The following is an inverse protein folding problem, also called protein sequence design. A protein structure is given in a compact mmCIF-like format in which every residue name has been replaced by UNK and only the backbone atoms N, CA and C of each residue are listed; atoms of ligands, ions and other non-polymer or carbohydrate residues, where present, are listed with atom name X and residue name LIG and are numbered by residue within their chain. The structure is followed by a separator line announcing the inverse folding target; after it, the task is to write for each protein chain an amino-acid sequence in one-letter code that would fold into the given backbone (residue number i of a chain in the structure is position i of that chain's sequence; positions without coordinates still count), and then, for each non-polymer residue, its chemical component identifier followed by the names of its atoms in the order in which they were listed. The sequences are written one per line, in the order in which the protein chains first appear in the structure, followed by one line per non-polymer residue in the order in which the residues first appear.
data_IF_007129776008
#
_entry.id   IF_007129776008
#
_cell.length_a   1.000
_cell.length_b   1.000
_cell.length_c   1.000
_cell.angle_alpha   90.00
_cell.angle_beta   90.00
_cell.angle_gamma   90.00
#
_symmetry.space_group_name_H-M   'P 1'
#
loop_
_entity.id
_entity.type
_entity.pdbx_description
1 polymer ?
#
# COMPACT_ATOMS: atom_id res chain seq x y z
N UNK A 1 52.91 82.82 42.69
CA UNK A 1 51.72 82.01 43.04
C UNK A 1 51.71 80.72 43.63
N UNK A 2 52.38 80.05 44.49
CA UNK A 2 52.82 78.87 45.03
C UNK A 2 51.47 78.30 45.71
N UNK A 3 51.17 77.02 44.89
CA UNK A 3 50.88 75.81 45.96
C UNK A 3 52.14 74.54 45.56
N UNK A 4 52.28 73.64 46.14
CA UNK A 4 53.38 72.55 46.28
C UNK A 4 53.34 71.45 46.43
N UNK A 5 54.27 71.04 45.96
CA UNK A 5 54.46 69.08 45.88
C UNK A 5 53.93 68.09 46.50
N UNK A 6 53.19 67.00 45.51
CA UNK A 6 52.38 66.38 45.68
C UNK A 6 53.36 64.90 47.06
N UNK A 7 53.21 64.43 48.25
CA UNK A 7 53.17 63.62 49.01
C UNK A 7 52.76 62.20 48.60
N UNK A 8 53.19 61.15 48.54
CA UNK A 8 52.60 59.67 48.50
C UNK A 8 52.25 59.76 50.36
N UNK A 9 51.11 58.94 49.94
CA UNK A 9 50.92 58.47 51.27
C UNK A 9 49.44 56.72 51.08
N UNK A 10 50.40 56.27 51.44
CA UNK A 10 49.83 54.75 51.20
C UNK A 10 48.38 54.70 52.28
N UNK A 11 47.42 54.09 51.74
CA UNK A 11 46.14 53.62 52.30
C UNK A 11 46.37 52.72 53.18
N UNK A 12 46.44 52.17 53.77
CA UNK A 12 46.08 50.60 54.25
C UNK A 12 44.69 50.64 54.73
N UNK A 13 44.11 49.16 53.68
CA UNK A 13 42.42 49.00 54.38
C UNK A 13 42.92 47.52 55.09
N UNK A 14 41.78 47.93 56.83
CA UNK A 14 41.72 46.70 57.33
C UNK A 14 41.18 45.65 57.23
N UNK A 15 41.39 44.18 57.25
CA UNK A 15 40.56 43.22 56.93
C UNK A 15 39.49 42.72 58.11
N UNK A 16 38.78 43.16 58.23
CA UNK A 16 37.44 42.51 59.49
C UNK A 16 37.39 41.05 59.39
N UNK A 17 37.76 40.24 60.31
CA UNK A 17 37.72 38.60 60.54
C UNK A 17 35.90 38.77 60.23
N UNK A 18 35.60 37.61 58.79
CA UNK A 18 34.28 37.25 59.06
C UNK A 18 34.63 36.29 60.30
N UNK A 19 33.35 36.06 60.77
CA UNK A 19 33.44 35.50 61.84
C UNK A 19 32.98 33.78 61.97
N UNK A 20 33.81 32.74 61.89
CA UNK A 20 33.57 31.46 61.32
C UNK A 20 32.91 31.08 62.25
N UNK A 21 32.62 31.49 63.65
CA UNK A 21 31.79 31.15 64.49
C UNK A 21 30.29 31.09 63.66
N UNK A 22 30.31 32.05 63.84
CA UNK A 22 28.61 32.25 62.73
C UNK A 22 28.18 30.97 62.39
N UNK A 23 29.06 30.67 61.29
CA UNK A 23 29.02 29.81 59.98
C UNK A 23 28.53 28.50 60.69
N UNK A 24 29.49 28.01 61.42
CA UNK A 24 29.49 26.76 62.63
C UNK A 24 28.14 26.75 63.43
N UNK A 25 27.52 27.71 63.96
CA UNK A 25 26.64 27.93 64.52
C UNK A 25 24.99 27.52 63.62
N UNK A 26 25.04 27.97 62.87
CA UNK A 26 23.77 27.96 61.43
C UNK A 26 23.70 26.61 61.00
N UNK A 27 24.65 25.97 60.83
CA UNK A 27 25.32 24.76 60.47
C UNK A 27 24.83 23.66 61.58
N UNK A 28 24.85 23.68 62.50
CA UNK A 28 24.58 23.07 63.86
C UNK A 28 23.01 22.99 64.27
N UNK A 29 22.54 24.43 63.80
CA UNK A 29 21.14 24.66 63.86
C UNK A 29 19.95 23.84 62.90
N UNK A 30 21.09 23.44 61.28
CA UNK A 30 20.22 23.35 60.38
C UNK A 30 19.99 21.78 60.67
N UNK A 31 21.21 20.91 61.18
CA UNK A 31 20.82 19.58 61.02
C UNK A 31 19.99 18.93 61.57
N UNK A 32 19.37 19.45 63.08
CA UNK A 32 17.70 18.96 63.32
C UNK A 32 17.05 19.20 62.51
N UNK A 33 16.76 20.34 61.69
CA UNK A 33 15.72 20.53 60.34
C UNK A 33 16.09 19.59 59.15
N UNK A 34 17.43 19.54 58.90
CA UNK A 34 17.58 18.44 57.77
C UNK A 34 16.94 17.25 58.19
N UNK A 35 17.07 17.06 59.73
CA UNK A 35 16.69 15.56 60.49
C UNK A 35 15.32 15.31 60.21
N UNK A 36 14.86 16.57 61.07
CA UNK A 36 13.05 16.84 60.77
C UNK A 36 12.31 16.42 59.45
N UNK A 37 13.40 16.98 58.28
CA UNK A 37 12.59 17.24 57.07
C UNK A 37 12.67 15.82 56.26
N UNK A 38 13.81 14.80 56.65
CA UNK A 38 14.19 13.67 56.56
C UNK A 38 13.15 12.32 56.90
N UNK A 39 12.89 13.05 57.99
CA UNK A 39 11.81 12.16 59.06
C UNK A 39 10.26 12.06 58.77
N UNK A 40 10.10 13.45 58.00
CA UNK A 40 9.12 13.69 57.09
C UNK A 40 8.57 13.06 55.75
N UNK A 41 9.67 13.02 55.21
CA UNK A 41 9.75 12.38 53.93
C UNK A 41 9.82 11.02 54.14
N UNK A 42 10.72 10.44 55.16
CA UNK A 42 10.27 9.25 54.81
C UNK A 42 8.83 8.59 55.44
N UNK A 43 8.16 9.36 56.72
CA UNK A 43 6.64 9.11 57.09
C UNK A 43 5.77 9.10 56.10
N UNK A 44 5.77 10.27 55.22
CA UNK A 44 5.45 10.64 53.78
C UNK A 44 5.38 9.32 53.08
N UNK A 45 6.49 8.30 52.97
CA UNK A 45 6.69 8.07 51.99
C UNK A 45 6.26 6.37 52.36
N UNK A 46 6.23 6.43 53.81
CA UNK A 46 5.71 4.87 54.79
C UNK A 46 4.20 5.17 54.46
N UNK A 47 3.30 6.33 54.82
CA UNK A 47 2.33 6.00 54.90
C UNK A 47 1.95 6.21 53.37
N UNK A 48 2.08 6.71 52.29
CA UNK A 48 1.68 6.66 51.09
C UNK A 48 2.10 4.87 50.33
N UNK A 49 2.73 4.14 51.23
CA UNK A 49 3.13 2.83 51.03
C UNK A 49 2.13 2.07 51.50
N UNK A 50 1.04 2.21 51.90
CA UNK A 50 -0.01 2.06 52.10
C UNK A 50 -0.72 1.35 50.84
N UNK A 51 -0.54 0.09 50.41
CA UNK A 51 -1.58 -0.39 49.81
C UNK A 51 -2.80 0.32 48.64
N UNK A 52 -1.93 -0.23 47.54
CA UNK A 52 -2.46 -0.59 46.26
C UNK A 52 -2.52 -2.08 46.16
N UNK A 53 -3.73 -2.24 47.14
CA UNK A 53 -4.41 -3.70 46.53
C UNK A 53 -4.52 -3.45 45.20
N UNK A 54 -3.75 -3.75 44.59
CA UNK A 54 -3.68 -4.49 43.29
C UNK A 54 -4.84 -5.29 43.26
N UNK A 55 -6.35 -5.40 42.42
CA UNK A 55 -7.05 -5.94 42.15
C UNK A 55 -6.42 -6.66 41.57
N UNK A 56 -6.79 -8.10 42.06
CA UNK A 56 -6.43 -9.32 41.02
C UNK A 56 -6.21 -9.33 39.90
N UNK A 57 -5.22 -9.44 39.21
CA UNK A 57 -5.69 -9.20 37.74
C UNK A 57 -6.46 -10.58 37.47
N UNK A 58 -7.47 -9.78 37.05
CA UNK A 58 -9.16 -10.72 36.70
C UNK A 58 -8.21 -11.42 34.91
N UNK A 59 -7.11 -12.22 35.17
CA UNK A 59 -6.82 -12.81 34.20
C UNK A 59 -7.90 -13.55 33.81
N UNK A 60 -8.69 -12.91 32.93
CA UNK A 60 -9.79 -13.43 31.83
C UNK A 60 -8.51 -14.96 31.26
N UNK A 61 -9.13 -16.38 31.96
CA UNK A 61 -8.27 -17.08 30.97
C UNK A 61 -8.88 -17.55 29.97
N UNK A 62 -8.91 -16.87 28.20
CA UNK A 62 -9.19 -16.87 27.73
C UNK A 62 -8.72 -17.80 27.01
N UNK A 63 -9.60 -18.71 27.59
CA UNK A 63 -9.45 -20.12 26.63
C UNK A 63 -9.70 -20.10 25.22
N UNK A 64 -8.49 -19.80 24.17
CA UNK A 64 -8.68 -19.23 22.93
C UNK A 64 -9.81 -20.82 21.97
N UNK A 65 -10.68 -20.68 21.36
CA UNK A 65 -11.67 -21.26 21.16
C UNK A 65 -10.78 -23.22 21.12
N UNK A 66 -11.35 -23.77 21.82
CA UNK A 66 -11.15 -25.08 21.98
C UNK A 66 -11.14 -26.02 20.34
N UNK A 67 -9.51 -26.06 19.57
CA UNK A 67 -9.46 -26.94 18.42
C UNK A 67 -10.47 -27.96 18.90
N UNK A 68 -11.51 -28.34 18.07
CA UNK A 68 -12.41 -29.19 17.86
C UNK A 68 -11.08 -29.97 16.47
N UNK A 69 -10.39 -30.72 16.99
CA UNK A 69 -9.89 -31.26 16.03
C UNK A 69 -10.84 -32.26 15.68
N UNK A 70 -12.05 -32.00 14.82
CA UNK A 70 -12.74 -32.88 13.59
C UNK A 70 -11.44 -33.44 12.89
N UNK A 71 -11.26 -34.74 13.49
CA UNK A 71 -10.03 -35.50 12.30
C UNK A 71 -10.78 -36.16 10.76
N UNK A 72 -11.52 -35.11 10.65
CA UNK A 72 -12.20 -35.22 9.02
C UNK A 72 -11.25 -34.91 8.19
N UNK A 73 -10.83 -36.02 7.83
CA UNK A 73 -9.38 -35.75 6.63
C UNK A 73 -10.29 -34.85 5.00
N UNK A 74 -9.58 -33.98 4.77
CA UNK A 74 -10.06 -32.98 3.89
C UNK A 74 -10.06 -33.88 2.73
N UNK A 75 -10.94 -33.35 2.10
CA UNK A 75 -11.61 -34.20 0.74
C UNK A 75 -10.30 -34.21 0.15
N UNK A 76 -9.91 -35.16 -0.71
CA UNK A 76 -9.48 -35.35 -1.55
C UNK A 76 -9.45 -34.65 -3.01
N UNK A 77 -9.34 -33.73 -2.99
CA UNK A 77 -9.87 -33.11 -4.63
C UNK A 77 -8.74 -33.21 -5.82
N UNK A 78 -9.01 -33.61 -6.62
CA UNK A 78 -8.08 -33.86 -7.88
C UNK A 78 -8.11 -33.30 -8.94
N UNK A 79 -7.79 -32.43 -9.16
CA UNK A 79 -7.06 -31.68 -10.24
C UNK A 79 -7.31 -32.35 -11.74
N UNK A 80 -7.39 -31.80 -12.50
CA UNK A 80 -7.61 -32.24 -13.64
C UNK A 80 -6.75 -31.42 -14.77
N UNK A 81 -5.48 -31.29 -15.66
CA UNK A 81 -5.45 -30.36 -16.90
C UNK A 81 -6.12 -30.57 -18.17
N UNK A 82 -7.47 -29.46 -18.05
CA UNK A 82 -8.13 -29.42 -19.47
C UNK A 82 -7.70 -28.80 -20.49
N UNK A 83 -6.53 -27.99 -20.18
CA UNK A 83 -6.06 -26.70 -20.92
C UNK A 83 -6.35 -26.66 -22.30
N UNK A 84 -5.55 -27.92 -23.13
CA UNK A 84 -5.57 -28.56 -24.49
C UNK A 84 -7.19 -28.88 -24.69
N UNK A 85 -7.91 -29.47 -24.36
CA UNK A 85 -9.30 -30.25 -23.90
C UNK A 85 -10.14 -29.00 -24.22
N UNK A 86 -9.77 -27.57 -23.38
CA UNK A 86 -10.91 -26.43 -23.50
C UNK A 86 -10.36 -25.77 -24.58
N UNK A 87 -8.98 -25.81 -25.18
CA UNK A 87 -9.02 -24.52 -26.29
C UNK A 87 -8.08 -23.87 -26.26
N UNK A 88 -7.48 -23.64 -24.44
CA UNK A 88 -6.66 -22.98 -24.10
C UNK A 88 -5.27 -22.84 -23.99
N UNK A 89 -4.33 -22.23 -24.91
CA UNK A 89 -2.92 -22.41 -24.67
C UNK A 89 -2.11 -21.04 -24.62
N UNK A 90 -2.65 -20.49 -23.38
CA UNK A 90 -2.10 -19.10 -22.93
C UNK A 90 -0.88 -19.43 -22.34
N UNK A 91 0.24 -19.04 -22.93
CA UNK A 91 1.53 -19.00 -21.94
C UNK A 91 1.57 -17.38 -21.57
N UNK A 92 2.04 -17.29 -20.27
CA UNK A 92 2.34 -15.99 -20.10
C UNK A 92 3.70 -15.48 -20.14
N UNK A 93 3.88 -14.45 -20.63
CA UNK A 93 5.67 -14.00 -20.98
C UNK A 93 6.07 -12.06 -20.09
N UNK A 94 6.86 -12.90 -19.02
CA UNK A 94 6.73 -12.04 -18.00
C UNK A 94 8.18 -10.69 -18.61
N UNK A 95 8.79 -10.72 -19.97
CA UNK A 95 9.42 -10.32 -20.46
C UNK A 95 11.13 -10.61 -20.66
N UNK A 96 11.01 -11.70 -19.09
CA UNK A 96 12.73 -11.92 -18.72
C UNK A 96 13.60 -12.30 -19.84
N UNK A 97 14.58 -11.25 -20.07
CA UNK A 97 16.15 -11.28 -20.39
C UNK A 97 17.50 -11.25 -20.01
N UNK A 98 17.11 -11.84 -18.41
CA UNK A 98 18.74 -12.00 -17.82
C UNK A 98 18.86 -10.35 -17.12
N UNK A 99 18.37 -9.57 -17.73
CA UNK A 99 18.63 -8.10 -16.84
C UNK A 99 18.12 -8.23 -14.98
N UNK A 100 17.18 -9.40 -15.13
CA UNK A 100 16.85 -9.69 -13.39
C UNK A 100 15.54 -8.64 -12.90
N UNK A 101 15.02 -7.87 -13.76
CA UNK A 101 14.26 -6.81 -13.54
C UNK A 101 12.82 -7.08 -12.54
N UNK A 102 12.66 -6.12 -11.56
CA UNK A 102 11.55 -6.28 -10.79
C UNK A 102 10.00 -7.14 -10.91
N UNK A 103 9.81 -6.22 -12.18
CA UNK A 103 8.52 -6.80 -13.22
C UNK A 103 8.50 -7.94 -13.18
N UNK A 104 9.49 -8.49 -13.48
CA UNK A 104 9.31 -9.82 -14.66
C UNK A 104 9.29 -10.86 -13.46
N UNK A 105 9.29 -10.51 -12.33
CA UNK A 105 8.53 -11.85 -10.90
C UNK A 105 7.25 -11.65 -10.71
N UNK A 106 6.54 -10.82 -11.51
CA UNK A 106 5.35 -10.81 -11.58
C UNK A 106 4.36 -11.50 -12.42
N UNK A 107 3.37 -12.15 -11.97
CA UNK A 107 2.29 -13.12 -13.08
C UNK A 107 1.54 -12.23 -13.85
N UNK A 108 0.62 -12.41 -14.51
CA UNK A 108 -0.42 -11.38 -15.16
C UNK A 108 -1.70 -12.02 -14.71
N UNK A 109 -3.00 -11.17 -14.49
CA UNK A 109 -4.20 -10.97 -14.08
C UNK A 109 -5.03 -12.05 -15.02
N UNK A 110 -6.11 -12.25 -14.38
CA UNK A 110 -7.30 -12.83 -15.53
C UNK A 110 -8.79 -12.45 -14.81
N UNK A 111 -9.47 -12.28 -16.09
CA UNK A 111 -10.92 -11.70 -15.70
C UNK A 111 -11.96 -13.25 -16.29
N UNK A 112 -13.07 -13.00 -15.76
CA UNK A 112 -13.80 -14.53 -16.15
C UNK A 112 -15.02 -13.85 -16.26
N UNK A 113 -15.42 -13.20 -17.09
CA UNK A 113 -16.75 -12.14 -17.48
C UNK A 113 -17.56 -12.79 -18.71
N UNK A 114 -18.76 -11.87 -18.83
CA UNK A 114 -19.58 -12.54 -21.03
C UNK A 114 -19.15 -11.18 -21.59
N UNK A 115 -18.33 -11.26 -22.37
CA UNK A 115 -17.63 -10.01 -22.89
C UNK A 115 -18.68 -9.73 -24.05
N UNK A 116 -19.74 -10.72 -24.73
CA UNK A 116 -20.61 -10.87 -25.76
C UNK A 116 -21.90 -10.86 -25.89
N UNK A 117 -21.99 -10.93 -23.97
CA UNK A 117 -23.86 -10.92 -23.59
C UNK A 117 -24.59 -12.08 -24.13
N UNK A 118 -23.87 -13.30 -24.40
CA UNK A 118 -23.79 -14.44 -24.65
C UNK A 118 -24.76 -15.69 -23.56
N UNK A 119 -24.85 -15.11 -22.21
CA UNK A 119 -24.44 -15.68 -21.22
C UNK A 119 -23.67 -17.03 -21.03
N UNK A 120 -22.37 -16.85 -21.81
CA UNK A 120 -21.17 -17.81 -20.91
C UNK A 120 -20.24 -16.80 -20.40
N UNK A 121 -19.58 -17.90 -19.95
CA UNK A 121 -18.40 -16.69 -19.28
C UNK A 121 -17.19 -16.72 -20.12
N UNK A 122 -16.03 -16.24 -20.30
CA UNK A 122 -15.12 -15.99 -21.29
C UNK A 122 -14.05 -15.51 -20.25
N UNK A 123 -13.05 -15.72 -20.79
CA UNK A 123 -11.53 -15.51 -20.11
C UNK A 123 -10.72 -14.39 -21.03
N UNK A 124 -9.99 -13.53 -20.09
CA UNK A 124 -9.12 -12.67 -20.78
C UNK A 124 -7.96 -12.87 -19.82
N UNK A 125 -7.06 -13.05 -19.65
CA UNK A 125 -5.50 -13.64 -19.66
C UNK A 125 -4.52 -12.39 -19.79
N UNK A 126 -4.47 -11.38 -19.08
CA UNK A 126 -3.31 -10.53 -19.48
C UNK A 126 -2.19 -10.69 -19.29
N UNK A 127 -1.01 -10.45 -20.23
CA UNK A 127 -0.09 -10.94 -20.81
C UNK A 127 1.00 -9.79 -20.46
N UNK A 128 2.55 -9.60 -20.33
CA UNK A 128 3.59 -8.85 -20.20
C UNK A 128 4.03 -8.82 -21.27
N UNK A 129 4.75 -7.79 -21.70
CA UNK A 129 5.41 -7.57 -23.23
C UNK A 129 7.34 -7.56 -22.69
N UNK A 130 7.69 -8.05 -24.16
CA UNK A 130 9.88 -7.56 -24.31
C UNK A 130 9.86 -5.93 -23.65
N UNK A 131 10.81 -6.08 -22.97
CA UNK A 131 11.22 -4.94 -22.58
C UNK A 131 11.37 -3.90 -23.90
N UNK A 132 11.05 -2.29 -23.73
CA UNK A 132 11.73 -1.11 -25.30
C UNK A 132 13.01 -1.24 -25.77
N UNK A 133 13.62 -1.64 -24.84
CA UNK A 133 15.14 -1.67 -24.99
C UNK A 133 15.81 -3.35 -25.25
N UNK A 134 14.80 -4.23 -25.61
CA UNK A 134 15.54 -5.26 -26.04
C UNK A 134 14.44 -5.65 -27.40
N UNK A 135 14.85 -6.28 -28.24
CA UNK A 135 14.18 -7.33 -29.44
C UNK A 135 12.98 -7.79 -28.53
N UNK A 136 12.05 -7.71 -29.24
CA UNK A 136 10.81 -8.05 -29.33
C UNK A 136 10.42 -9.56 -30.07
N UNK A 137 9.76 -10.48 -29.68
CA UNK A 137 9.63 -11.64 -31.17
C UNK A 137 8.96 -11.54 -31.29
N UNK A 138 8.44 -12.59 -32.46
CA UNK A 138 7.58 -12.24 -33.63
C UNK A 138 6.90 -13.62 -33.57
N UNK A 139 5.29 -12.98 -33.54
CA UNK A 139 4.78 -12.32 -32.90
C UNK A 139 5.26 -12.05 -31.48
N UNK A 140 4.99 -10.22 -31.13
CA UNK A 140 4.97 -9.81 -30.33
C UNK A 140 3.93 -10.27 -28.92
N UNK A 141 4.07 -10.50 -27.72
CA UNK A 141 3.18 -11.10 -26.63
C UNK A 141 2.23 -10.25 -26.53
N UNK A 142 0.88 -10.71 -26.21
CA UNK A 142 -0.02 -10.15 -26.20
C UNK A 142 -1.07 -10.54 -25.37
N UNK A 143 -2.10 -9.76 -24.77
CA UNK A 143 -3.43 -10.51 -23.72
C UNK A 143 -3.84 -11.42 -24.83
N UNK A 144 -5.20 -12.41 -24.11
CA UNK A 144 -5.57 -13.30 -25.17
C UNK A 144 -6.91 -13.19 -24.48
N UNK A 145 -7.73 -13.04 -25.41
CA UNK A 145 -9.23 -13.04 -25.15
C UNK A 145 -9.77 -14.32 -25.85
N UNK A 146 -10.76 -14.84 -24.67
CA UNK A 146 -11.20 -16.86 -24.99
C UNK A 146 -12.31 -16.39 -25.26
N UNK A 147 -13.09 -16.75 -26.35
CA UNK A 147 -14.83 -16.96 -26.01
C UNK A 147 -14.71 -18.46 -25.86
N UNK A 148 -15.83 -18.61 -24.75
CA UNK A 148 -16.54 -19.33 -24.28
C UNK A 148 -18.02 -19.77 -25.68
N UNK A 149 -18.13 -21.23 -26.04
CA UNK A 149 -19.21 -21.75 -26.08
C UNK A 149 -19.92 -22.32 -25.84
N UNK A 150 -20.41 -22.11 -23.98
CA UNK A 150 -21.37 -22.55 -23.33
C UNK A 150 -20.73 -24.16 -22.89
N UNK A 151 -19.91 -24.79 -23.16
CA UNK A 151 -19.64 -26.11 -22.99
C UNK A 151 -18.34 -26.50 -22.44
N UNK A 152 -17.44 -25.06 -21.96
CA UNK A 152 -15.72 -25.48 -21.57
C UNK A 152 -15.14 -25.22 -22.76
N UNK A 153 -15.45 -25.00 -24.16
CA UNK A 153 -14.33 -24.54 -25.33
C UNK A 153 -14.58 -23.40 -25.80
N UNK A 154 -13.43 -22.65 -25.95
CA UNK A 154 -12.63 -21.47 -25.80
C UNK A 154 -12.04 -21.27 -27.28
N UNK A 155 -12.34 -20.23 -28.27
CA UNK A 155 -11.76 -19.63 -29.07
C UNK A 155 -11.31 -18.65 -28.70
N UNK A 156 -9.96 -18.85 -29.21
CA UNK A 156 -8.95 -16.77 -29.12
C UNK A 156 -9.66 -16.04 -30.18
N UNK A 157 -10.50 -15.09 -29.49
CA UNK A 157 -11.08 -13.81 -30.64
C UNK A 157 -10.07 -12.82 -30.16
N UNK A 158 -9.19 -12.97 -29.72
CA UNK A 158 -8.41 -11.14 -29.25
C UNK A 158 -8.44 -10.44 -30.46
N UNK A 159 -7.91 -10.57 -31.44
CA UNK A 159 -7.87 -9.90 -32.49
C UNK A 159 -9.24 -9.27 -33.22
N UNK A 160 -9.79 -10.34 -33.71
CA UNK A 160 -11.62 -9.91 -33.26
C UNK A 160 -11.91 -8.79 -32.69
N UNK A 161 -11.63 -9.06 -31.40
CA UNK A 161 -12.16 -8.37 -30.03
C UNK A 161 -11.57 -6.86 -30.11
N UNK A 162 -10.18 -6.69 -30.79
CA UNK A 162 -9.51 -5.60 -30.61
C UNK A 162 -8.79 -5.34 -30.00
N UNK A 163 -8.23 -6.39 -29.12
CA UNK A 163 -7.56 -6.34 -28.30
C UNK A 163 -6.15 -7.10 -28.02
N UNK A 164 -5.71 -7.01 -29.03
CA UNK A 164 -4.30 -7.32 -29.54
C UNK A 164 -3.39 -6.04 -29.37
N UNK A 165 -3.50 -5.56 -28.48
CA UNK A 165 -2.02 -4.56 -28.29
C UNK A 165 -0.95 -5.29 -27.33
N UNK A 166 0.19 -4.88 -27.32
CA UNK A 166 1.24 -5.68 -26.63
C UNK A 166 1.45 -4.44 -25.47
N UNK A 167 1.50 -4.32 -24.34
CA UNK A 167 2.52 -3.91 -23.51
C UNK A 167 2.86 -4.21 -22.35
N UNK A 168 3.23 -4.29 -21.08
CA UNK A 168 3.26 -4.70 -19.84
C UNK A 168 2.24 -4.59 -19.00
N UNK A 169 1.51 -5.39 -19.63
CA UNK A 169 -0.09 -5.39 -18.10
C UNK A 169 0.33 -6.47 -17.26
N UNK A 170 -0.20 -6.02 -16.04
CA UNK A 170 -0.42 -6.35 -14.51
C UNK A 170 -1.61 -7.20 -14.39
N UNK A 171 -2.78 -6.24 -14.15
CA UNK A 171 -3.92 -7.34 -13.50
C UNK A 171 -4.72 -6.40 -14.70
N UNK A 172 -6.33 -6.69 -14.52
CA UNK A 172 -7.43 -6.49 -14.85
C UNK A 172 -8.60 -6.63 -14.15
N UNK A 173 -9.52 -5.32 -14.07
CA UNK A 173 -10.59 -5.25 -13.43
C UNK A 173 -11.73 -5.48 -14.37
N UNK A 174 -12.89 -5.78 -14.16
CA UNK A 174 -13.83 -5.59 -15.09
C UNK A 174 -15.45 -4.60 -14.47
N UNK A 175 -16.54 -3.92 -15.23
CA UNK A 175 -17.48 -3.33 -15.24
C UNK A 175 -17.72 -2.64 -16.22
N UNK A 176 -19.35 -2.48 -16.12
CA UNK A 176 -20.11 -1.89 -17.09
C UNK A 176 -19.78 0.04 -16.69
N UNK A 177 -18.69 0.54 -17.25
CA UNK A 177 -18.79 2.07 -16.21
C UNK A 177 -19.43 3.21 -16.82
N UNK A 178 -19.65 2.72 -18.21
CA UNK A 178 -20.36 3.64 -18.53
C UNK A 178 -22.22 3.51 -19.04
N UNK A 179 -22.69 2.43 -18.12
CA UNK A 179 -23.90 2.02 -17.83
C UNK A 179 -24.97 1.43 -19.15
N UNK A 180 -23.75 0.90 -20.50
CA UNK A 180 -24.05 0.77 -21.64
C UNK A 180 -24.97 -0.39 -21.96
N UNK A 181 -24.54 -1.05 -20.90
CA UNK A 181 -24.58 -2.91 -20.67
C UNK A 181 -23.85 -3.89 -21.25
N UNK A 182 -22.71 -2.86 -21.57
CA UNK A 182 -21.24 -4.34 -22.11
C UNK A 182 -20.41 -4.05 -21.09
N UNK A 183 -19.93 -5.04 -20.54
CA UNK A 183 -18.97 -5.38 -20.08
C UNK A 183 -17.45 -4.37 -20.03
N UNK A 184 -16.87 -3.63 -19.57
CA UNK A 184 -15.93 -3.02 -20.21
C UNK A 184 -14.37 -3.73 -19.45
N UNK A 185 -13.24 -3.21 -19.75
CA UNK A 185 -12.02 -3.97 -19.70
C UNK A 185 -11.37 -2.84 -18.88
N UNK A 186 -10.76 -2.69 -17.80
CA UNK A 186 -9.53 -1.99 -17.02
C UNK A 186 -8.32 -2.86 -17.11
N UNK A 187 -7.14 -2.42 -17.36
CA UNK A 187 -5.84 -2.85 -17.56
C UNK A 187 -4.95 -2.54 -16.63
N UNK A 188 -4.02 -2.96 -15.89
CA UNK A 188 -3.47 -2.20 -14.67
C UNK A 188 -1.74 -2.63 -15.35
N UNK A 189 -0.86 -1.75 -15.54
CA UNK A 189 0.67 -1.97 -16.40
C UNK A 189 1.94 -1.71 -15.39
N UNK A 190 2.80 -1.84 -15.90
CA UNK A 190 3.90 -1.17 -15.76
C UNK A 190 4.29 0.22 -16.86
N UNK A 191 3.93 0.91 -16.33
CA UNK A 191 3.80 2.55 -17.13
C UNK A 191 2.11 2.45 -17.16
N UNK A 192 1.75 3.49 -18.49
CA UNK A 192 0.22 4.02 -18.07
C UNK A 192 -0.82 2.72 -18.56
N UNK A 193 -1.17 2.58 -17.69
CA UNK A 193 -3.02 1.71 -17.32
C UNK A 193 -4.08 2.27 -18.70
N UNK A 194 -4.62 1.12 -19.25
CA UNK A 194 -5.81 0.72 -20.01
C UNK A 194 -7.22 0.49 -19.65
N UNK A 195 -8.20 1.44 -20.13
CA UNK A 195 -9.55 1.08 -20.46
C UNK A 195 -9.53 1.30 -21.80
N UNK A 196 -10.91 -0.31 -21.48
CA UNK A 196 -11.32 -0.62 -23.27
C UNK A 196 -12.66 -0.50 -22.88
N UNK A 197 -13.31 0.50 -23.83
CA UNK A 197 -14.71 0.06 -23.65
C UNK A 197 -14.93 -0.91 -25.08
N UNK A 198 -16.25 -2.14 -24.30
CA UNK A 198 -17.02 -2.71 -25.42
C UNK A 198 -18.14 -2.22 -26.01
N UNK A 199 -17.96 -2.45 -27.26
CA UNK A 199 -18.59 -1.96 -28.29
C UNK A 199 -19.46 -3.32 -28.81
N UNK A 200 -20.33 -4.12 -28.05
CA UNK A 200 -20.71 -5.19 -29.04
C UNK A 200 -20.30 -5.97 -28.70
N UNK A 201 -19.22 -6.59 -28.24
CA UNK A 201 -18.09 -7.91 -28.38
C UNK A 201 -16.80 -7.29 -29.19
N UNK A 202 -16.38 -6.01 -29.13
CA UNK A 202 -15.19 -5.40 -29.71
C UNK A 202 -15.24 -4.33 -28.74
N UNK A 203 -13.46 -4.20 -28.69
CA UNK A 203 -12.80 -3.25 -27.56
C UNK A 203 -12.33 -2.20 -27.91
N UNK A 204 -12.42 -1.01 -27.43
CA UNK A 204 -12.17 0.59 -28.55
C UNK A 204 -11.26 1.12 -27.00
N UNK A 205 -9.82 1.27 -27.03
CA UNK A 205 -9.34 1.66 -25.95
C UNK A 205 -9.95 3.12 -25.65
N UNK A 206 -10.10 3.57 -24.81
CA UNK A 206 -10.97 4.97 -24.29
C UNK A 206 -10.08 5.58 -23.02
N UNK A 207 -8.97 4.98 -22.74
CA UNK A 207 -8.11 5.61 -21.94
C UNK A 207 -8.07 6.85 -21.48
N UNK A 208 -7.79 7.72 -22.15
CA UNK A 208 -6.97 9.34 -22.56
C UNK A 208 -8.19 9.95 -22.27
N UNK A 209 -9.59 9.52 -23.08
CA UNK A 209 -10.90 10.06 -22.75
C UNK A 209 -11.22 10.18 -21.24
N UNK A 210 -11.14 8.68 -20.97
CA UNK A 210 -11.86 8.72 -19.43
C UNK A 210 -11.15 9.54 -18.17
N UNK A 211 -9.68 9.55 -18.47
CA UNK A 211 -8.76 10.06 -17.39
C UNK A 211 -7.92 9.37 -16.47
N UNK A 212 -7.85 7.77 -16.81
CA UNK A 212 -7.49 6.51 -16.43
C UNK A 212 -6.05 6.48 -16.43
N UNK A 213 -5.23 6.83 -16.93
CA UNK A 213 -4.31 6.46 -17.46
C UNK A 213 -2.98 6.28 -16.52
N UNK A 214 -3.04 7.03 -15.25
CA UNK A 214 -2.14 7.10 -14.37
C UNK A 214 -0.68 7.77 -15.22
N UNK A 215 0.19 7.64 -14.70
CA UNK A 215 1.51 8.13 -14.99
C UNK A 215 2.62 7.07 -15.90
N UNK A 216 3.06 7.94 -16.54
CA UNK A 216 4.46 7.01 -17.56
C UNK A 216 5.09 6.16 -16.66
N UNK A 217 5.64 6.78 -15.49
CA UNK A 217 6.25 6.00 -14.25
C UNK A 217 5.75 5.12 -13.40
N UNK A 218 4.16 5.01 -13.26
CA UNK A 218 4.22 4.45 -12.34
C UNK A 218 3.76 2.70 -12.69
N UNK A 219 3.21 2.22 -11.19
CA UNK A 219 3.73 0.62 -11.76
C UNK A 219 2.22 0.61 -11.06
N UNK A 220 1.50 0.33 -11.46
CA UNK A 220 -0.42 -0.62 -11.08
C UNK A 220 -0.42 -1.79 -11.64
N UNK A 221 -0.70 -2.91 -10.22
CA UNK A 221 -0.40 -4.19 -9.96
C UNK A 221 -1.75 -4.79 -10.00
N UNK A 222 -3.40 -4.01 -9.00
CA UNK A 222 -4.38 -4.36 -9.58
C UNK A 222 -4.91 -3.54 -8.96
N UNK A 223 -6.68 -3.44 -10.17
CA UNK A 223 -7.27 -2.55 -9.93
C UNK A 223 -8.98 -3.27 -9.42
N UNK A 224 -9.75 -2.08 -8.91
CA UNK A 224 -11.26 -2.83 -8.51
C UNK A 224 -12.41 -1.87 -9.36
N UNK A 225 -12.98 -2.24 -9.57
CA UNK A 225 -14.69 -1.37 -10.03
C UNK A 225 -15.54 -1.81 -8.45
N UNK A 226 -16.04 -0.25 -8.22
CA UNK A 226 -17.05 0.01 -6.92
C UNK A 226 -17.64 0.95 -6.82
N UNK A 227 -18.32 1.23 -6.36
CA UNK A 227 -19.67 2.93 -5.97
C UNK A 227 -18.59 2.83 -4.43
N UNK A 228 -18.39 3.98 -4.62
CA UNK A 228 -17.33 4.47 -3.38
C UNK A 228 -18.08 5.98 -2.49
N UNK A 229 -19.22 6.21 -3.29
CA UNK A 229 -20.02 7.48 -2.87
C UNK A 229 -21.47 7.32 -2.69
N UNK A 230 -21.99 6.35 -3.37
CA UNK A 230 -23.19 5.30 -3.45
C UNK A 230 -23.97 6.38 -4.64
N UNK A 231 -23.36 6.80 -5.32
CA UNK A 231 -24.25 7.53 -6.75
C UNK A 231 -24.71 6.70 -7.49
N UNK A 232 -24.19 4.92 -8.00
CA UNK A 232 -24.83 4.63 -8.64
C UNK A 232 -23.62 3.82 -9.82
N UNK A 233 -22.78 4.91 -9.71
CA UNK A 233 -21.56 4.61 -10.90
C UNK A 233 -20.77 3.07 -10.26
N UNK A 234 -20.14 3.03 -11.03
CA UNK A 234 -18.25 1.88 -10.69
C UNK A 234 -17.31 3.01 -10.51
N UNK A 235 -17.05 3.53 -9.39
CA UNK A 235 -16.00 4.17 -9.72
C UNK A 235 -14.58 3.11 -9.69
N UNK A 236 -13.40 3.71 -9.59
CA UNK A 236 -12.35 2.77 -10.01
C UNK A 236 -11.01 3.05 -8.77
N UNK A 237 -10.92 2.22 -8.02
CA UNK A 237 -9.77 2.15 -7.46
C UNK A 237 -8.55 1.61 -8.40
N UNK A 238 -7.25 1.76 -8.20
CA UNK A 238 -6.08 1.48 -8.67
C UNK A 238 -4.88 1.14 -7.68
N UNK A 239 -4.61 -0.03 -7.57
CA UNK A 239 -3.50 -0.03 -6.65
C UNK A 239 -1.88 -0.24 -7.49
N UNK A 240 -1.45 0.77 -6.73
CA UNK A 240 0.12 1.36 -7.28
C UNK A 240 1.23 0.36 -6.02
N UNK A 241 2.07 -0.11 -6.56
CA UNK A 241 2.88 -1.05 -5.88
C UNK A 241 4.06 -0.15 -5.23
N UNK A 242 5.51 -0.49 -6.35
CA UNK A 242 6.53 0.31 -5.65
C UNK A 242 7.14 1.42 -6.60
N UNK A 243 8.05 2.37 -6.61
CA UNK A 243 8.25 3.59 -7.46
C UNK A 243 9.72 2.62 -7.64
N UNK A 244 9.28 2.24 -9.08
CA UNK A 244 10.38 1.18 -10.05
C UNK A 244 10.20 2.20 -10.84
N UNK A 245 11.58 1.65 -11.56
CA UNK A 245 12.48 2.48 -12.88
C UNK A 245 13.92 1.33 -12.88
N UNK A 246 13.97 0.99 -14.14
CA UNK A 246 14.88 0.33 -14.86
C UNK A 246 15.99 1.16 -14.33
N UNK A 247 16.24 1.92 -14.18
CA UNK A 247 17.64 2.80 -13.91
C UNK A 247 17.61 2.75 -11.98
N UNK A 248 16.71 2.90 -11.32
CA UNK A 248 16.78 2.56 -10.11
C UNK A 248 17.29 0.98 -9.92
N UNK A 249 16.38 0.20 -10.44
CA UNK A 249 16.41 -1.50 -10.04
C UNK A 249 18.40 -1.97 -10.33
N UNK A 250 18.94 -0.85 -11.44
CA UNK A 250 20.23 -1.46 -11.69
C UNK A 250 20.95 -0.63 -10.81
N UNK A 251 20.61 0.49 -10.05
CA UNK A 251 21.27 1.01 -9.10
C UNK A 251 21.23 0.25 -7.82
N UNK A 252 20.06 -0.26 -7.97
CA UNK A 252 20.20 -0.97 -6.41
C UNK A 252 21.18 -2.52 -6.69
N UNK A 253 21.27 -3.16 -7.77
CA UNK A 253 22.53 -3.95 -7.87
C UNK A 253 22.44 -4.91 -7.06
N UNK A 254 21.16 -5.60 -7.10
CA UNK A 254 21.12 -6.90 -5.85
C UNK A 254 21.51 -8.04 -6.33
N UNK A 255 22.15 -8.83 -5.68
CA UNK A 255 23.18 -9.55 -6.34
C UNK A 255 23.05 -10.87 -4.70
N UNK A 256 23.31 -11.76 -5.22
CA UNK A 256 23.56 -13.17 -4.98
C UNK A 256 25.06 -14.00 -4.97
N UNK A 257 25.81 -14.22 -3.56
CA UNK A 257 26.72 -14.75 -3.72
C UNK A 257 26.86 -16.15 -5.07
N UNK A 258 27.57 -15.52 -5.75
CA UNK A 258 27.96 -16.95 -6.31
C UNK A 258 27.37 -17.11 -7.35
N UNK A 259 26.12 -16.88 -7.85
CA UNK A 259 25.13 -16.50 -8.56
C UNK A 259 24.93 -15.35 -9.74
N UNK A 260 25.54 -13.99 -8.73
CA UNK A 260 25.58 -12.82 -9.43
C UNK A 260 24.54 -11.91 -9.47
N UNK A 261 23.73 -11.04 -10.37
CA UNK A 261 22.71 -10.71 -10.54
C UNK A 261 21.13 -11.24 -10.21
N UNK A 262 20.40 -10.91 -9.11
CA UNK A 262 19.12 -11.88 -8.53
C UNK A 262 18.09 -10.48 -8.67
N UNK A 263 16.83 -11.15 -8.54
CA UNK A 263 15.80 -9.81 -8.72
C UNK A 263 16.19 -8.73 -7.31
N UNK A 264 16.23 -7.94 -7.30
CA UNK A 264 16.31 -7.37 -6.14
C UNK A 264 14.53 -7.54 -5.14
N UNK A 265 14.31 -7.32 -3.88
CA UNK A 265 13.39 -7.36 -3.16
C UNK A 265 12.82 -6.06 -3.19
N UNK A 266 11.80 -6.05 -2.92
CA UNK A 266 10.57 -4.78 -2.75
C UNK A 266 10.60 -3.82 -1.88
N UNK A 267 11.34 -4.18 -0.95
CA UNK A 267 11.80 -3.32 0.36
C UNK A 267 13.04 -2.57 0.08
N UNK A 268 13.51 -2.84 -0.98
CA UNK A 268 14.37 -1.40 -1.58
C UNK A 268 13.74 -0.39 -2.27
N UNK A 269 12.42 -0.17 -2.58
CA UNK A 269 11.87 0.72 -3.50
C UNK A 269 11.08 1.05 -2.33
N UNK A 270 10.61 2.46 -2.80
CA UNK A 270 9.62 3.34 -2.20
C UNK A 270 8.47 2.68 -2.70
N UNK A 271 7.42 2.87 -1.74
CA UNK A 271 6.26 2.92 -2.08
C UNK A 271 5.28 3.97 -2.32
N UNK A 272 4.32 3.42 -3.40
CA UNK A 272 3.62 4.67 -4.35
C UNK A 272 1.55 4.95 -3.50
N UNK A 273 1.57 5.87 -4.17
CA UNK A 273 0.15 6.29 -3.64
C UNK A 273 -0.29 5.74 -4.84
N UNK A 274 -1.47 4.80 -4.78
CA UNK A 274 -2.80 4.11 -5.42
C UNK A 274 -3.69 5.32 -5.59
N UNK A 275 -4.45 5.03 -6.46
CA UNK A 275 -5.51 5.99 -6.80
C UNK A 275 -6.70 5.69 -6.83
N UNK A 276 -7.65 6.70 -6.71
CA UNK A 276 -9.00 6.64 -6.46
C UNK A 276 -9.77 7.57 -7.17
N UNK A 277 -10.48 7.29 -8.28
CA UNK A 277 -11.06 7.41 -9.68
C UNK A 277 -12.33 8.06 -9.66
N UNK A 278 -13.14 8.54 -9.06
CA UNK A 278 -14.69 8.35 -9.01
C UNK A 278 -15.09 8.60 -10.70
N UNK A 279 -15.92 8.29 -10.85
CA UNK A 279 -16.85 8.14 -12.26
C UNK A 279 -18.08 9.55 -12.13
N UNK A 280 -17.78 10.00 -13.31
CA UNK A 280 -19.26 11.46 -13.65
C UNK A 280 -20.04 11.30 -13.87
N UNK A 281 -20.36 9.87 -14.37
CA UNK A 281 -21.68 9.36 -15.50
C UNK A 281 -21.37 9.61 -16.58
N UNK A 282 -20.44 10.47 -17.03
CA UNK A 282 -20.24 10.77 -18.66
C UNK A 282 -19.36 9.68 -19.28
N UNK A 283 -18.61 8.80 -18.80
CA UNK A 283 -17.36 7.85 -18.86
C UNK A 283 -16.53 8.59 -18.88
N UNK A 284 -16.19 9.36 -17.95
CA UNK A 284 -14.76 10.20 -17.71
C UNK A 284 -14.81 9.99 -16.07
N UNK A 285 -13.57 9.93 -15.86
CA UNK A 285 -13.48 10.47 -14.13
C UNK A 285 -13.11 11.07 -13.95
N UNK A 286 -12.97 11.82 -12.40
CA UNK A 286 -12.14 12.53 -11.92
C UNK A 286 -11.16 11.94 -11.05
N UNK A 287 -9.65 11.91 -10.38
CA UNK A 287 -8.83 11.88 -9.63
C UNK A 287 -9.17 12.63 -8.32
N UNK A 288 -9.59 11.27 -7.12
CA UNK A 288 -10.19 12.01 -5.67
C UNK A 288 -9.30 11.88 -4.65
N UNK A 289 -8.02 10.76 -5.20
CA UNK A 289 -6.99 10.29 -4.60
C UNK A 289 -6.31 10.82 -3.08
N UNK A 290 -6.18 12.40 -3.58
CA UNK A 290 -5.37 12.94 -2.56
C UNK A 290 -6.74 13.83 -1.11
N UNK A 291 -8.01 14.15 -2.05
CA UNK A 291 -9.09 14.39 -1.32
C UNK A 291 -9.95 13.61 -0.35
N UNK A 292 -9.89 12.26 -0.87
CA UNK A 292 -10.77 10.92 0.04
C UNK A 292 -9.78 11.03 0.60
N UNK A 293 -8.53 10.83 1.00
CA UNK A 293 -7.72 10.47 2.29
C UNK A 293 -6.59 9.61 1.82
N UNK A 294 -6.79 8.74 0.74
CA UNK A 294 -6.61 7.12 0.50
C UNK A 294 -4.96 7.31 0.43
N UNK A 295 -3.96 8.65 0.11
CA UNK A 295 -3.15 8.90 -0.03
C UNK A 295 -2.15 8.97 1.48
N UNK A 296 -1.53 7.55 1.48
CA UNK A 296 -0.49 7.46 3.18
C UNK A 296 0.63 7.49 2.75
N UNK A 297 0.99 8.47 2.78
CA UNK A 297 2.59 9.11 3.49
C UNK A 297 3.15 8.84 4.70
N UNK A 298 4.41 8.79 4.66
CA UNK A 298 5.40 9.06 5.90
C UNK A 298 4.99 10.06 6.30
N UNK A 299 4.65 10.32 7.45
CA UNK A 299 4.24 11.81 8.51
C UNK A 299 5.70 12.97 8.43
N UNK A 300 6.24 12.86 8.05
CA UNK A 300 7.92 13.68 8.45
C UNK A 300 8.35 13.96 7.02
N UNK A 301 8.64 13.01 5.87
CA UNK A 301 8.87 13.22 4.63
C UNK A 301 8.28 13.07 3.48
N UNK A 302 6.54 12.72 3.59
CA UNK A 302 6.17 13.19 2.31
C UNK A 302 5.72 11.56 1.87
N UNK A 303 6.80 10.74 1.94
CA UNK A 303 7.04 9.99 0.90
C UNK A 303 5.78 8.60 1.29
N UNK A 304 5.13 7.69 0.05
CA UNK A 304 4.26 7.23 -0.23
C UNK A 304 4.97 5.63 0.57
N UNK A 305 3.98 5.14 1.57
CA UNK A 305 4.39 3.73 2.03
C UNK A 305 3.72 2.56 2.00
N UNK A 306 2.53 2.81 0.87
CA UNK A 306 1.70 1.89 0.53
C UNK A 306 2.66 0.76 -0.51
N UNK A 307 2.44 -0.37 -0.24
CA UNK A 307 3.32 -1.43 -1.55
C UNK A 307 2.19 -2.31 -2.24
N UNK A 308 1.03 -1.73 -3.01
CA UNK A 308 -0.49 -2.35 -2.89
C UNK A 308 -0.37 -3.47 -4.10
N UNK A 309 -1.25 -4.47 -3.70
CA UNK A 309 -1.01 -5.67 -4.93
C UNK A 309 -2.44 -6.48 -4.51
N UNK A 310 -3.12 -6.24 -3.73
CA UNK A 310 -4.87 -6.61 -3.91
C UNK A 310 -5.66 -5.78 -2.92
N UNK A 311 -6.41 -5.28 -3.51
CA UNK A 311 -7.96 -4.62 -3.02
C UNK A 311 -9.78 -5.45 -2.88
N UNK A 312 -9.57 -5.16 -1.92
CA UNK A 312 -11.15 -5.83 -1.45
C UNK A 312 -12.13 -4.35 -1.13
N UNK A 313 -13.56 -4.11 -1.89
CA UNK A 313 -14.57 -3.48 -1.46
C UNK A 313 -14.95 -4.20 -0.45
N UNK A 314 -15.83 -3.52 0.77
CA UNK A 314 -16.53 -4.66 1.93
C UNK A 314 -17.40 -3.65 2.27
N UNK A 315 -18.24 -3.87 2.87
CA UNK A 315 -18.81 -3.34 3.94
C UNK A 315 -18.60 -3.83 5.32
N UNK A 316 -17.81 -3.96 6.45
CA UNK A 316 -18.04 -4.40 7.28
C UNK A 316 -18.15 -4.28 8.73
N UNK A 317 -19.07 -3.02 8.71
CA UNK A 317 -19.79 -2.42 9.73
C UNK A 317 -20.99 -2.03 9.37
N UNK A 318 -21.67 -2.77 7.91
CA UNK A 318 -22.84 -2.89 7.60
C UNK A 318 -23.71 -1.39 7.75
N UNK A 319 -22.89 -0.54 6.80
CA UNK A 319 -23.41 0.49 7.15
C UNK A 319 -23.78 0.80 5.47
N UNK A 320 -24.12 0.33 4.81
CA UNK A 320 -24.14 0.47 3.18
C UNK A 320 -23.34 1.34 2.63
N UNK A 321 -22.20 1.39 2.94
CA UNK A 321 -21.10 2.27 2.48
C UNK A 321 -19.51 0.97 2.04
N UNK A 322 -19.18 1.23 0.86
CA UNK A 322 -18.27 0.03 1.05
C UNK A 322 -16.85 0.96 1.91
N UNK A 323 -16.50 0.02 2.54
CA UNK A 323 -14.96 0.19 2.69
C UNK A 323 -14.10 -0.24 1.94
N UNK A 324 -12.71 -0.12 2.32
CA UNK A 324 -11.66 -0.47 1.26
C UNK A 324 -10.43 -1.28 1.81
N UNK A 325 -10.18 -2.52 1.82
CA UNK A 325 -8.95 -3.14 2.37
C UNK A 325 -7.92 -3.71 1.34
N UNK A 326 -6.50 -2.74 1.76
CA UNK A 326 -5.51 -3.34 0.81
C UNK A 326 -4.18 -3.68 1.21
N UNK A 327 -4.40 -5.03 0.47
CA UNK A 327 -3.05 -6.02 0.45
C UNK A 327 -2.10 -5.29 0.28
N UNK A 328 -0.83 -4.98 1.16
CA UNK A 328 0.54 -4.40 1.06
C UNK A 328 1.79 -5.49 0.50
N UNK A 329 2.70 -5.53 -0.10
CA UNK A 329 3.56 -6.47 0.13
C UNK A 329 4.80 -5.74 1.47
N UNK A 330 5.82 -6.39 1.70
CA UNK A 330 6.64 -5.79 2.81
C UNK A 330 6.28 -4.90 3.93
N UNK A 331 4.84 -4.07 3.52
CA UNK A 331 4.59 -2.98 4.99
C UNK A 331 3.27 -3.31 4.93
N UNK A 332 2.38 -2.61 6.01
CA UNK A 332 1.24 -2.98 6.98
C UNK A 332 0.38 -2.68 5.81
N UNK A 333 -0.96 -4.05 5.96
CA UNK A 333 -2.11 -3.66 5.26
C UNK A 333 -2.68 -2.34 5.43
N UNK A 334 -3.67 -1.90 4.70
CA UNK A 334 -4.35 -0.58 4.74
C UNK A 334 -5.73 -0.95 5.28
N UNK A 335 -6.25 -0.20 5.80
CA UNK A 335 -8.15 -0.62 5.90
C UNK A 335 -8.28 1.22 6.12
N UNK A 336 -9.19 1.22 4.82
CA UNK A 336 -9.77 2.51 5.12
C UNK A 336 -11.54 2.51 5.11
N UNK A 337 -12.10 2.86 6.40
CA UNK A 337 -13.35 2.81 6.45
C UNK A 337 -14.03 4.08 6.10
N UNK A 338 -15.06 4.15 4.87
CA UNK A 338 -16.18 5.18 4.33
C UNK A 338 -16.65 6.04 5.16
N UNK A 339 -16.29 7.05 5.61
CA UNK A 339 -16.98 8.05 6.31
C UNK A 339 -18.63 8.37 5.62
N UNK A 340 -19.05 7.94 4.17
CA UNK A 340 -20.29 8.75 3.71
C UNK A 340 -20.30 10.15 3.31
N UNK A 341 -19.38 10.67 3.30
CA UNK A 341 -18.36 12.14 3.04
C UNK A 341 -17.82 12.62 1.70
N UNK A 342 -17.48 11.27 0.61
CA UNK A 342 -16.43 11.73 -0.24
C UNK A 342 -15.04 10.83 0.62
N UNK A 343 -15.29 10.59 1.91
CA UNK A 343 -13.47 10.38 2.22
C UNK A 343 -13.73 9.03 3.18
N UNK A 344 -12.27 8.53 3.37
CA UNK A 344 -11.98 7.23 4.20
C UNK A 344 -11.21 7.83 5.55
#
# INVERSE_FOLDING_TARGET
MSIPDKKQDKIQLEEAPGDDAVIGKAFRWSLPVFGAIALIVLVAVYLNRRSGETDPERSIDVTGPETVTENTAAPVVRFTDISEEAGIDFVHSSGAYGDKLLPETMGGGVAFFDYDNDGDQDLLFINSASWPHKPAPSPAPTMRLYRNDGRGHFDDVTVSAGLSESFYGMGTAVADYDADGWTDVFITAVGSNHLYRNRNGTFQEETARAGVSGTADSWSSSAGFFDYDNDGDPDLFVANYVQWSKDIDLQIDFRLAGVGRAYGPPQEYAGSFSYLYRNNGDGTFDDVSESSGIQIGNPASGVPVGKALALVPIDVDQDGWLDLFIANDTVRNFFFHNNGDGTF
#
